data_IF_601472753512
#
_entry.id   IF_601472753512
#
_cell.length_a   1.000
_cell.length_b   1.000
_cell.length_c   1.000
_cell.angle_alpha   90.00
_cell.angle_beta   90.00
_cell.angle_gamma   90.00
#
_symmetry.space_group_name_H-M   'P 1'
#
loop_
_entity.id
_entity.type
_entity.pdbx_description
1 polymer ?
#
# COMPACT_ATOMS: atom_id res chain seq x y z
N UNK A 1 -18.25 -3.81 20.27
CA UNK A 1 -18.45 -2.06 19.62
C UNK A 1 -17.02 -1.67 18.60
N UNK A 2 -16.48 -2.10 17.86
CA UNK A 2 -15.29 -2.27 17.27
C UNK A 2 -15.13 -0.77 16.99
N UNK A 3 -14.24 -0.04 17.47
CA UNK A 3 -13.87 1.25 17.42
C UNK A 3 -13.25 1.42 16.89
N UNK A 4 -13.02 1.98 15.20
CA UNK A 4 -11.97 2.24 14.05
C UNK A 4 -12.16 3.89 13.87
N UNK A 5 -11.21 4.47 14.55
CA UNK A 5 -11.09 5.56 14.24
C UNK A 5 -10.38 5.39 13.07
N UNK A 6 -11.07 6.39 12.43
CA UNK A 6 -10.88 7.03 10.53
C UNK A 6 -10.06 8.06 10.99
N UNK A 7 -8.79 8.33 10.80
CA UNK A 7 -8.13 9.78 10.58
C UNK A 7 -8.14 10.16 9.72
N UNK A 8 -8.77 10.84 9.05
CA UNK A 8 -8.02 11.96 7.88
C UNK A 8 -7.16 13.48 8.29
N UNK A 9 -5.76 12.67 7.95
CA UNK A 9 -5.12 13.88 8.63
C UNK A 9 -5.76 15.36 7.33
N UNK A 10 -6.41 16.28 8.07
CA UNK A 10 -6.98 17.59 7.39
C UNK A 10 -6.05 18.79 7.96
N UNK A 11 -4.62 18.30 8.14
CA UNK A 11 -3.98 20.07 7.87
C UNK A 11 -2.58 19.46 7.03
N UNK A 12 -2.83 19.67 5.93
CA UNK A 12 -2.13 20.00 4.69
C UNK A 12 -2.62 21.66 4.38
N UNK A 13 -1.19 22.61 4.54
CA UNK A 13 -2.14 23.59 4.12
C UNK A 13 -2.27 23.93 2.98
N UNK A 14 -3.73 24.39 2.50
CA UNK A 14 -4.84 24.81 1.27
C UNK A 14 -3.37 24.78 0.48
N UNK A 15 -4.01 24.14 -0.78
CA UNK A 15 -2.45 24.05 -1.91
C UNK A 15 -3.27 25.34 -2.22
N UNK A 16 -2.00 26.35 -2.56
CA UNK A 16 -2.64 28.03 -3.46
C UNK A 16 -3.19 27.55 -4.74
N UNK A 17 -4.26 28.47 -4.88
CA UNK A 17 -5.24 28.64 -5.79
C UNK A 17 -4.60 28.89 -7.20
N UNK A 18 -4.14 27.74 -7.84
CA UNK A 18 -3.47 27.59 -9.52
C UNK A 18 -4.30 26.92 -10.17
N UNK A 19 -5.41 27.62 -10.66
CA UNK A 19 -5.61 27.63 -12.27
C UNK A 19 -4.36 26.97 -12.89
N UNK A 20 -3.91 25.67 -12.52
CA UNK A 20 -2.83 25.54 -13.47
C UNK A 20 -2.96 23.91 -14.03
N UNK A 21 -2.96 23.37 -15.22
CA UNK A 21 -2.93 22.92 -16.19
C UNK A 21 -2.67 21.47 -15.29
N UNK A 22 -4.17 20.69 -14.46
CA UNK A 22 -3.61 19.27 -14.27
C UNK A 22 -3.21 18.14 -15.13
N UNK A 23 -1.88 18.22 -15.10
CA UNK A 23 -1.42 17.23 -16.29
C UNK A 23 -2.17 15.87 -16.06
N UNK A 24 -2.61 15.57 -17.64
CA UNK A 24 -3.36 14.29 -17.01
C UNK A 24 -2.57 13.27 -17.43
N UNK A 25 -1.45 12.90 -16.96
CA UNK A 25 -0.57 11.96 -16.50
C UNK A 25 -0.76 11.42 -14.89
N UNK A 26 -1.43 12.55 -13.81
CA UNK A 26 -0.48 12.24 -12.77
C UNK A 26 -1.37 11.68 -12.01
N UNK A 27 -2.45 11.31 -12.18
CA UNK A 27 -3.19 10.66 -11.48
C UNK A 27 -3.44 8.88 -11.86
N UNK A 28 -2.49 8.25 -11.42
CA UNK A 28 -2.62 6.66 -11.80
C UNK A 28 -3.02 5.53 -10.16
N UNK A 29 -3.80 6.47 -9.41
CA UNK A 29 -4.51 5.87 -8.05
C UNK A 29 -6.34 5.66 -8.86
N UNK A 30 -6.32 5.17 -7.94
CA UNK A 30 -7.56 3.80 -7.80
C UNK A 30 -8.84 4.35 -6.40
N UNK A 31 -9.95 4.85 -7.07
CA UNK A 31 -11.10 5.04 -5.97
C UNK A 31 -11.72 3.10 -5.58
N UNK A 32 -11.38 3.93 -3.88
CA UNK A 32 -12.02 2.61 -3.36
C UNK A 32 -13.26 2.80 -2.88
N UNK A 33 -14.59 1.99 -3.15
CA UNK A 33 -15.68 2.15 -2.63
C UNK A 33 -16.08 0.90 -1.75
N UNK A 34 -16.43 1.45 0.11
CA UNK A 34 -16.97 -0.32 0.84
C UNK A 34 -18.23 0.58 1.04
N UNK A 35 -18.85 -0.83 0.60
CA UNK A 35 -20.38 -0.39 1.26
C UNK A 35 -20.83 -1.50 2.05
N UNK A 36 -21.26 -1.17 3.40
CA UNK A 36 -21.76 -2.09 4.24
C UNK A 36 -21.23 -3.50 4.60
N UNK A 37 -19.90 -3.65 4.53
CA UNK A 37 -18.62 -3.86 4.97
C UNK A 37 -19.23 -5.41 6.19
N UNK A 38 -19.24 -6.02 6.60
CA UNK A 38 -18.73 -7.09 7.67
C UNK A 38 -17.98 -8.36 7.05
N UNK A 39 -17.14 -8.80 8.59
CA UNK A 39 -16.48 -10.02 8.45
C UNK A 39 -16.70 -10.45 9.92
N UNK A 40 -16.60 -11.68 9.70
CA UNK A 40 -17.11 -12.37 10.73
C UNK A 40 -15.98 -14.02 10.84
N UNK A 41 -15.58 -14.36 11.89
CA UNK A 41 -14.94 -15.35 12.08
C UNK A 41 -15.79 -16.43 13.48
N UNK A 42 -16.32 -16.98 12.21
CA UNK A 42 -17.27 -18.15 13.24
C UNK A 42 -18.79 -16.79 13.82
N UNK A 43 -18.55 -17.18 15.13
CA UNK A 43 -19.14 -16.12 15.94
C UNK A 43 -18.42 -15.00 16.12
N UNK A 44 -17.38 -14.60 15.79
CA UNK A 44 -16.42 -13.11 16.17
C UNK A 44 -16.89 -12.34 15.32
N UNK A 45 -17.55 -11.16 15.45
CA UNK A 45 -17.68 -10.04 14.55
C UNK A 45 -16.53 -9.60 14.54
N UNK A 46 -15.67 -9.12 13.61
CA UNK A 46 -14.45 -8.56 13.32
C UNK A 46 -14.30 -6.98 12.34
N UNK A 47 -15.01 -6.67 11.70
CA UNK A 47 -15.66 -5.62 10.83
C UNK A 47 -17.44 -5.78 10.68
N UNK A 48 -17.79 -4.24 11.34
CA UNK A 48 -19.64 -4.68 10.99
C UNK A 48 -19.96 -3.09 11.04
N UNK A 49 -21.01 -3.26 9.64
CA UNK A 49 -21.34 -1.91 8.82
C UNK A 49 -20.66 -0.50 8.46
N UNK A 50 -19.09 -1.61 7.63
CA UNK A 50 -18.40 -0.05 7.41
C UNK A 50 -18.41 0.33 6.25
N UNK A 51 -18.74 1.47 6.00
CA UNK A 51 -18.59 2.10 4.91
C UNK A 51 -17.51 3.06 5.03
N UNK A 52 -16.57 2.95 3.69
CA UNK A 52 -15.74 4.23 3.75
C UNK A 52 -15.44 4.38 2.17
N UNK A 53 -14.93 5.42 1.84
CA UNK A 53 -14.74 5.82 0.07
C UNK A 53 -13.58 6.63 0.44
N UNK A 54 -12.39 6.05 -0.59
CA UNK A 54 -10.75 6.48 -0.72
C UNK A 54 -10.77 6.69 -2.09
N UNK A 55 -10.61 8.73 -2.18
CA UNK A 55 -10.38 9.39 -3.58
C UNK A 55 -9.16 8.21 -3.92
N UNK A 56 -8.79 8.43 -5.77
CA UNK A 56 -7.49 8.25 -6.05
C UNK A 56 -6.74 9.35 -5.39
N UNK A 57 -5.61 8.81 -5.41
CA UNK A 57 -4.34 9.61 -4.58
C UNK A 57 -4.63 9.98 -3.49
N UNK A 58 -5.50 9.31 -2.40
CA UNK A 58 -5.60 9.78 -1.11
C UNK A 58 -4.73 9.08 -0.39
N UNK A 59 -4.14 9.29 0.88
CA UNK A 59 -3.17 9.13 1.53
C UNK A 59 -4.28 8.37 3.26
N UNK A 60 -4.70 7.68 3.55
CA UNK A 60 -5.69 6.95 4.76
C UNK A 60 -5.15 6.51 5.34
N UNK A 61 -4.87 6.87 6.65
CA UNK A 61 -4.12 6.35 7.81
C UNK A 61 -5.48 5.69 9.01
N UNK A 62 -5.58 4.43 9.01
CA UNK A 62 -6.45 3.43 9.89
C UNK A 62 -6.07 3.22 11.25
N UNK A 63 -6.43 4.03 12.50
CA UNK A 63 -6.20 4.27 13.24
C UNK A 63 -6.92 3.14 14.69
N UNK A 64 -6.15 2.38 15.50
CA UNK A 64 -7.34 1.90 15.84
C UNK A 64 -6.88 0.40 16.90
N UNK A 65 -6.88 0.40 18.00
CA UNK A 65 -6.34 -0.77 18.97
C UNK A 65 -5.89 -2.28 18.27
N UNK A 66 -4.84 -2.68 18.88
CA UNK A 66 -4.61 -4.40 18.15
C UNK A 66 -5.76 -4.85 18.66
N UNK A 67 -5.66 -5.95 17.13
CA UNK A 67 -7.34 -6.78 17.14
C UNK A 67 -8.77 -6.17 16.65
N UNK A 68 -8.56 -4.95 16.55
CA UNK A 68 -9.98 -4.19 16.18
C UNK A 68 -10.48 -4.19 14.70
N UNK A 69 -9.69 -4.63 13.88
CA UNK A 69 -9.98 -5.26 12.34
C UNK A 69 -9.07 -4.85 11.46
N UNK A 70 -8.04 -3.93 11.50
CA UNK A 70 -6.91 -2.86 10.79
C UNK A 70 -6.78 -3.89 10.06
N UNK A 71 -5.64 -5.11 9.97
CA UNK A 71 -5.38 -6.22 8.88
C UNK A 71 -6.11 -6.66 8.56
N UNK A 72 -7.54 -7.22 8.94
CA UNK A 72 -8.58 -7.64 8.42
C UNK A 72 -9.09 -6.96 7.24
N UNK A 73 -9.18 -5.52 7.36
CA UNK A 73 -9.86 -4.79 6.60
C UNK A 73 -8.53 -4.70 5.22
N UNK A 74 -7.28 -4.45 5.60
CA UNK A 74 -6.55 -4.56 4.18
C UNK A 74 -6.31 -5.82 3.48
N UNK A 75 -6.58 -7.11 4.43
CA UNK A 75 -6.80 -8.46 3.52
C UNK A 75 -7.70 -8.16 2.59
N UNK A 76 -8.86 -7.97 3.28
CA UNK A 76 -10.40 -7.88 2.22
C UNK A 76 -9.93 -7.09 0.95
N UNK A 77 -9.40 -5.84 1.05
CA UNK A 77 -9.61 -4.73 -0.12
C UNK A 77 -8.03 -5.51 -0.84
N UNK A 78 -7.28 -6.19 -0.49
CA UNK A 78 -6.61 -7.03 -1.18
C UNK A 78 -6.85 -8.09 -2.11
N UNK A 79 -8.50 -8.79 -1.51
CA UNK A 79 -8.80 -9.51 -2.01
C UNK A 79 -8.17 -11.14 -1.55
N UNK A 80 -7.20 -10.59 -0.52
CA UNK A 80 -6.93 -12.27 0.14
C UNK A 80 -7.65 -12.78 1.12
N UNK A 81 -8.86 -11.97 1.40
CA UNK A 81 -9.50 -12.62 2.53
C UNK A 81 -11.35 -12.24 1.54
N UNK A 82 -12.00 -13.30 1.99
CA UNK A 82 -13.67 -12.50 1.54
C UNK A 82 -14.26 -12.11 2.55
N UNK A 83 -14.90 -10.85 2.18
CA UNK A 83 -16.00 -10.71 3.04
C UNK A 83 -17.10 -11.06 3.53
N UNK A 84 -17.88 -11.50 4.95
CA UNK A 84 -19.29 -11.99 5.01
C UNK A 84 -20.31 -11.33 4.21
N UNK A 85 -20.47 -10.20 4.46
CA UNK A 85 -21.62 -9.42 3.87
C UNK A 85 -20.60 -7.95 3.48
N UNK A 86 -21.30 -7.51 2.41
CA UNK A 86 -21.11 -5.94 2.04
C UNK A 86 -20.29 -6.04 0.59
N UNK A 87 -19.82 -4.87 -0.05
CA UNK A 87 -19.36 -5.37 -1.01
C UNK A 87 -17.56 -3.88 -1.33
N UNK A 88 -16.93 -4.24 -1.80
CA UNK A 88 -15.71 -3.69 -2.11
C UNK A 88 -15.61 -3.22 -3.73
N UNK A 89 -15.73 -2.35 -3.98
CA UNK A 89 -15.34 -1.73 -5.44
C UNK A 89 -14.25 -1.08 -5.48
N UNK A 90 -13.59 -1.25 -6.82
CA UNK A 90 -12.98 -0.63 -7.10
C UNK A 90 -12.97 0.45 -8.41
N UNK A 91 -12.72 1.68 -8.95
CA UNK A 91 -12.95 2.67 -9.77
C UNK A 91 -11.47 2.64 -10.09
N UNK A 92 -11.55 3.13 -11.71
CA UNK A 92 -9.85 3.58 -12.00
C UNK A 92 -10.40 4.86 -12.29
N UNK A 93 -9.61 5.96 -11.69
CA UNK A 93 -9.50 7.38 -12.48
C UNK A 93 -9.38 8.18 -13.35
N UNK A 94 -8.89 7.03 -14.10
CA UNK A 94 -9.09 7.20 -15.48
C UNK A 94 -10.40 6.03 -16.51
N UNK A 95 -10.79 6.67 -17.28
CA UNK A 95 -11.90 5.74 -18.12
C UNK A 95 -11.41 4.79 -19.10
N UNK A 96 -10.30 4.20 -18.32
CA UNK A 96 -9.86 2.74 -19.43
C UNK A 96 -10.43 1.80 -18.48
N UNK A 97 -10.78 0.90 -20.22
CA UNK A 97 -11.75 0.06 -20.21
C UNK A 97 -11.83 -1.15 -19.36
N UNK A 98 -9.95 -0.92 -19.03
CA UNK A 98 -9.55 -1.96 -18.18
C UNK A 98 -9.93 -1.70 -16.21
N UNK A 99 -10.83 -2.54 -16.00
CA UNK A 99 -10.99 -2.47 -14.44
C UNK A 99 -9.38 -2.51 -13.37
N UNK A 100 -9.71 -2.11 -11.95
CA UNK A 100 -8.48 -2.70 -11.26
C UNK A 100 -8.50 -4.23 -11.21
N UNK A 101 -7.53 -4.57 -11.32
CA UNK A 101 -6.83 -6.09 -11.00
C UNK A 101 -6.31 -5.87 -9.96
N UNK A 102 -5.76 -7.88 -9.16
CA UNK A 102 -5.12 -7.77 -8.14
C UNK A 102 -4.05 -7.10 -8.44
N UNK A 103 -3.26 -7.61 -9.79
CA UNK A 103 -2.34 -6.49 -10.13
C UNK A 103 -1.97 -5.41 -9.67
N UNK A 104 -3.00 -4.56 -9.55
CA UNK A 104 -2.73 -3.13 -9.40
C UNK A 104 -2.89 -2.75 -8.24
N UNK A 105 -2.72 -3.63 -6.79
CA UNK A 105 -2.85 -4.13 -5.87
C UNK A 105 -1.92 -4.20 -5.12
N UNK A 106 -1.27 -3.66 -4.03
CA UNK A 106 0.45 -4.51 -3.04
C UNK A 106 0.29 -4.18 -2.05
N UNK A 107 0.60 -5.45 -1.19
CA UNK A 107 0.33 -5.01 0.03
C UNK A 107 1.72 -5.17 0.82
N UNK A 108 2.12 -4.23 1.63
CA UNK A 108 3.52 -4.32 2.70
C UNK A 108 2.72 -5.08 3.99
N UNK A 109 3.06 -6.46 4.39
CA UNK A 109 2.81 -6.62 5.78
C UNK A 109 3.52 -6.42 6.78
N UNK A 110 3.43 -6.54 8.04
CA UNK A 110 3.74 -6.18 9.24
C UNK A 110 5.34 -6.94 8.95
N UNK A 111 5.52 -8.39 8.83
CA UNK A 111 6.66 -9.04 8.42
C UNK A 111 7.01 -8.52 6.51
N UNK A 112 8.07 -8.05 6.59
CA UNK A 112 8.84 -7.85 5.20
C UNK A 112 8.48 -8.91 4.29
N UNK A 113 8.23 -10.09 4.28
CA UNK A 113 8.19 -11.73 3.92
C UNK A 113 9.61 -11.13 2.82
N UNK A 114 10.56 -11.13 3.11
CA UNK A 114 11.99 -11.24 2.38
C UNK A 114 11.93 -12.75 2.22
N UNK A 115 12.47 -12.89 0.35
CA UNK A 115 12.68 -14.57 0.52
C UNK A 115 14.16 -14.15 0.87
N UNK A 116 14.31 -15.40 1.88
CA UNK A 116 15.66 -15.28 2.18
C UNK A 116 17.13 -15.61 1.53
N UNK A 117 16.58 -16.44 0.92
CA UNK A 117 17.53 -17.26 -0.60
C UNK A 117 17.46 -16.38 -1.34
N UNK A 118 17.33 -14.96 -1.56
CA UNK A 118 17.40 -14.04 -2.42
C UNK A 118 18.03 -12.52 -1.99
N UNK A 119 19.21 -11.92 -2.58
CA UNK A 119 19.91 -10.77 -2.66
C UNK A 119 18.76 -9.66 -2.53
N UNK A 120 18.60 -8.55 -1.57
CA UNK A 120 17.91 -7.92 -1.43
C UNK A 120 17.68 -7.20 -3.08
N UNK A 121 18.38 -6.98 -4.05
CA UNK A 121 18.23 -6.44 -5.59
C UNK A 121 17.08 -7.46 -6.32
N UNK A 122 17.37 -8.43 -5.28
CA UNK A 122 16.70 -9.93 -6.33
C UNK A 122 15.22 -9.99 -5.33
N UNK A 123 15.10 -9.43 -4.28
CA UNK A 123 13.83 -9.43 -3.32
C UNK A 123 12.99 -7.92 -4.15
N UNK A 124 13.59 -6.57 -4.45
CA UNK A 124 13.09 -5.84 -5.18
C UNK A 124 12.29 -6.31 -6.98
N UNK A 125 12.96 -6.98 -7.42
CA UNK A 125 13.00 -7.43 -9.00
C UNK A 125 12.35 -8.66 -8.98
N UNK A 126 11.60 -8.68 -7.94
CA UNK A 126 10.88 -9.87 -7.91
C UNK A 126 9.15 -9.94 -8.55
N UNK A 127 9.21 -10.97 -9.64
CA UNK A 127 8.04 -11.10 -10.28
C UNK A 127 8.07 -9.32 -11.52
N UNK A 128 9.09 -9.00 -11.82
CA UNK A 128 9.02 -7.98 -12.70
C UNK A 128 9.73 -8.60 -13.93
N UNK A 129 9.34 -7.66 -15.01
CA UNK A 129 10.11 -8.36 -16.39
C UNK A 129 11.57 -7.95 -16.69
N UNK A 130 12.57 -8.54 -16.87
CA UNK A 130 14.08 -7.99 -16.73
C UNK A 130 14.34 -6.65 -17.54
N UNK A 131 13.30 -6.05 -18.46
CA UNK A 131 13.41 -4.98 -18.87
C UNK A 131 12.76 -3.71 -17.65
N UNK A 132 12.61 -3.92 -16.66
CA UNK A 132 12.12 -3.00 -15.37
C UNK A 132 13.19 -3.66 -14.45
N UNK A 133 14.22 -4.16 -14.42
CA UNK A 133 15.18 -4.53 -13.52
C UNK A 133 15.88 -3.16 -13.38
N UNK A 134 15.96 -2.27 -13.49
CA UNK A 134 17.00 -0.80 -13.70
C UNK A 134 16.20 0.10 -12.92
N UNK A 135 14.76 -0.13 -12.99
CA UNK A 135 13.52 0.47 -11.83
C UNK A 135 13.95 -0.37 -10.45
N UNK A 136 14.12 -1.13 -10.16
CA UNK A 136 14.39 -1.98 -9.12
C UNK A 136 15.95 -1.36 -8.26
N UNK A 137 16.55 -1.00 -9.02
CA UNK A 137 17.92 -0.54 -8.66
C UNK A 137 18.13 1.31 -8.21
N UNK A 138 17.16 1.94 -9.28
CA UNK A 138 16.55 3.04 -8.95
C UNK A 138 15.66 3.17 -7.58
N UNK A 139 15.41 2.16 -7.24
CA UNK A 139 14.25 2.24 -5.72
C UNK A 139 14.95 2.18 -4.62
N UNK A 140 15.77 0.74 -5.24
CA UNK A 140 17.03 0.33 -3.55
C UNK A 140 17.98 2.14 -3.05
N UNK A 141 18.25 2.82 -4.32
CA UNK A 141 18.62 4.15 -3.90
C UNK A 141 17.89 5.41 -3.35
N UNK A 142 16.72 5.03 -3.72
CA UNK A 142 15.78 6.23 -3.22
C UNK A 142 15.44 5.70 -1.79
N UNK A 143 15.94 4.47 -1.46
CA UNK A 143 15.30 3.83 0.19
C UNK A 143 16.64 3.94 0.68
N UNK A 144 17.63 4.39 0.45
CA UNK A 144 18.81 4.09 1.38
C UNK A 144 19.53 3.26 1.05
N UNK A 145 19.57 2.45 0.14
CA UNK A 145 19.93 0.54 0.48
C UNK A 145 20.87 0.67 -1.35
N UNK A 146 21.06 1.32 -2.04
CA UNK A 146 22.09 0.64 -3.29
C UNK A 146 22.95 0.08 -2.96
N UNK A 147 23.95 0.58 -1.75
CA UNK A 147 25.06 0.07 -1.00
C UNK A 147 25.17 -1.56 -0.68
N UNK A 148 23.53 -2.13 -0.44
CA UNK A 148 23.20 -3.07 -0.34
C UNK A 148 22.69 -4.11 -0.81
N UNK A 149 22.56 -3.81 -2.29
CA UNK A 149 21.69 -4.59 -3.51
C UNK A 149 22.38 -5.91 -3.25
N UNK A 150 23.48 -6.29 -2.87
CA UNK A 150 24.10 -7.88 -3.15
C UNK A 150 23.82 -8.78 -1.44
N UNK A 151 23.27 -7.26 -0.53
CA UNK A 151 23.79 -8.51 0.58
C UNK A 151 22.27 -9.21 0.75
N UNK A 152 22.36 -9.90 1.49
CA UNK A 152 21.13 -11.04 1.96
C UNK A 152 20.04 -10.24 3.26
N UNK A 153 19.18 -10.85 3.34
CA UNK A 153 18.13 -9.96 4.36
C UNK A 153 18.55 -10.53 5.73
N UNK A 154 19.04 -11.78 5.84
CA UNK A 154 20.05 -12.12 7.65
C UNK A 154 20.97 -10.84 7.93
N UNK A 155 21.16 -10.14 6.57
CA UNK A 155 22.53 -8.83 7.13
C UNK A 155 21.95 -8.07 6.97
N UNK A 156 20.40 -7.78 7.50
CA UNK A 156 19.53 -6.14 7.23
C UNK A 156 18.93 -6.40 8.62
N UNK A 157 19.06 -4.69 9.54
CA UNK A 157 18.28 -4.55 10.55
C UNK A 157 16.31 -4.44 10.04
N UNK A 158 16.09 -5.12 10.93
CA UNK A 158 14.63 -4.61 10.52
C UNK A 158 13.97 -2.97 9.58
N UNK A 159 14.65 -2.28 10.14
CA UNK A 159 14.01 -0.87 9.14
C UNK A 159 14.52 -1.22 7.76
N UNK A 160 15.76 -1.61 7.62
CA UNK A 160 16.47 -2.26 6.50
C UNK A 160 15.47 -3.27 5.60
N UNK A 161 15.38 -4.31 6.54
CA UNK A 161 14.17 -5.16 5.73
C UNK A 161 12.79 -4.18 5.14
N UNK A 162 12.25 -4.09 6.26
CA UNK A 162 11.15 -2.73 5.91
C UNK A 162 10.88 -2.17 4.29
N UNK A 163 12.36 -1.45 4.75
CA UNK A 163 12.54 -0.26 2.95
C UNK A 163 12.76 -1.72 1.78
N UNK A 164 13.67 -2.31 1.71
CA UNK A 164 13.33 -3.39 0.93
C UNK A 164 11.82 -3.88 0.73
N UNK A 165 11.20 -4.40 1.34
CA UNK A 165 9.60 -4.65 0.94
C UNK A 165 8.72 -3.36 0.27
N UNK A 166 9.51 -2.25 0.84
CA UNK A 166 8.39 -1.07 0.47
C UNK A 166 9.11 -1.04 -0.66
N UNK A 167 10.32 -0.96 -1.45
CA UNK A 167 10.95 -0.92 -2.80
C UNK A 167 10.21 -2.00 -3.63
N UNK A 168 10.23 -3.24 -3.31
CA UNK A 168 9.48 -4.57 -3.76
C UNK A 168 8.10 -3.80 -4.11
N UNK A 169 7.39 -3.26 -3.01
CA UNK A 169 5.76 -3.09 -3.52
C UNK A 169 5.41 -1.95 -4.65
N UNK A 170 6.73 -0.92 -4.65
CA UNK A 170 6.51 0.18 -5.31
C UNK A 170 7.16 -0.03 -7.11
N UNK A 171 8.43 -1.54 -6.79
CA UNK A 171 8.84 -1.83 -8.16
C UNK A 171 7.41 -2.16 -9.14
N UNK A 172 6.42 -2.60 -8.71
CA UNK A 172 5.34 -2.70 -10.01
C UNK A 172 4.57 -1.57 -9.89
N UNK A 173 4.79 -0.45 -9.24
CA UNK A 173 4.04 0.85 -9.68
C UNK A 173 2.57 0.44 -9.02
N UNK A 174 2.04 0.42 -8.24
CA UNK A 174 0.79 -0.06 -7.65
C UNK A 174 0.06 0.63 -8.00
N UNK A 175 -1.18 0.66 -8.21
CA UNK A 175 -2.42 1.77 -8.24
C UNK A 175 -2.78 2.08 -6.64
N UNK A 176 -2.95 1.13 -6.00
CA UNK A 176 -3.19 0.82 -4.50
C UNK A 176 -2.08 0.46 -3.84
N UNK A 177 -1.82 0.97 -2.82
CA UNK A 177 -0.43 0.76 -1.90
C UNK A 177 -1.18 0.45 -0.73
N UNK A 178 -0.98 -0.80 -0.15
CA UNK A 178 -1.63 -1.33 1.55
C UNK A 178 -0.87 -1.39 1.98
N UNK A 179 -0.49 -0.45 3.56
CA UNK A 179 0.80 -0.99 4.52
C UNK A 179 0.01 -0.98 5.77
N UNK A 180 0.34 -2.29 6.27
CA UNK A 180 -0.06 -3.16 7.59
C UNK A 180 1.01 -2.94 8.62
N UNK A 181 0.81 -1.65 9.38
CA UNK A 181 1.92 -1.07 10.73
C UNK A 181 3.80 -0.94 10.13
N UNK A 182 3.32 0.03 9.41
CA UNK A 182 5.05 0.39 8.59
C UNK A 182 5.78 1.06 9.26
N UNK A 183 5.63 0.85 10.35
CA UNK A 183 6.62 2.07 11.46
C UNK A 183 7.72 1.97 11.25
N UNK A 184 8.74 1.19 11.31
CA UNK A 184 10.08 1.53 10.43
C UNK A 184 10.64 1.39 9.20
N UNK A 185 9.56 1.85 7.99
CA UNK A 185 9.30 2.09 6.54
C UNK A 185 9.10 3.64 6.26
N UNK A 186 8.59 4.40 7.65
CA UNK A 186 7.68 5.30 7.27
C UNK A 186 8.57 6.35 7.85
N UNK A 187 9.58 6.89 7.32
CA UNK A 187 10.82 8.30 7.67
C UNK A 187 10.27 9.02 6.34
N UNK A 188 10.56 10.45 6.97
CA UNK A 188 9.93 11.63 5.57
C UNK A 188 10.56 11.23 4.06
N UNK A 189 11.36 10.59 4.57
CA UNK A 189 12.17 10.64 3.29
C UNK A 189 11.26 9.20 2.31
N UNK A 190 10.67 8.47 2.58
CA UNK A 190 10.21 7.16 2.41
C UNK A 190 8.22 7.82 2.27
N UNK A 191 7.94 8.62 3.10
CA UNK A 191 6.62 9.61 2.72
C UNK A 191 6.65 10.16 1.78
N UNK A 192 7.78 10.98 1.50
CA UNK A 192 8.09 11.72 -0.11
C UNK A 192 7.90 10.45 -1.78
N UNK A 193 8.26 9.31 -1.01
CA UNK A 193 8.23 8.23 -2.30
C UNK A 193 6.60 7.56 -2.54
N UNK A 194 5.94 8.05 -1.39
CA UNK A 194 4.08 7.43 -1.65
C UNK A 194 3.64 8.44 -2.23
N UNK A 195 3.95 9.96 -2.00
CA UNK A 195 3.46 11.00 -2.67
C UNK A 195 3.69 10.99 -4.22
N UNK A 196 4.29 10.62 -4.91
CA UNK A 196 4.56 10.62 -6.52
C UNK A 196 3.28 10.05 -7.28
#
# INVERSE_FOLDING_TARGET
>A
MTDLSLGRHANIPSPPNHNQDINPQAVLGAEIIIEQLHKFYGSVKVLEDLDLHIQPGEFLAIVGRSGCGKSTLLRLIANLEQQSYGEIKFKSARHLREGITVDDIRVMFQDPRLLPWRSIEQNVQLGLPKQQHVTASGLLEKVGLKEKAGLWPSQLSGGQRQRTALARALSHKPRILLLDEPLGALDALTLSLIHI
#
